data_IF_041901928933
#
_entry.id   IF_041901928933
#
_cell.length_a   1.000
_cell.length_b   1.000
_cell.length_c   1.000
_cell.angle_alpha   90.00
_cell.angle_beta   90.00
_cell.angle_gamma   90.00
#
_symmetry.space_group_name_H-M   'P 1'
#
loop_
_entity.id
_entity.type
_entity.pdbx_description
1 polymer ?
#
# COMPACT_ATOMS: atom_id res chain seq x y z
N UNK A 1 -35.35 9.31 10.93
CA UNK A 1 -34.12 9.54 11.99
C UNK A 1 -34.57 11.30 13.19
N UNK A 2 -34.35 10.67 13.96
CA UNK A 2 -34.49 11.90 14.95
C UNK A 2 -33.26 12.65 14.52
N UNK A 3 -33.28 13.93 14.17
CA UNK A 3 -31.94 14.80 14.10
C UNK A 3 -31.45 15.09 15.03
N UNK A 4 -30.20 14.59 15.46
CA UNK A 4 -29.72 15.06 16.19
C UNK A 4 -28.27 16.16 16.58
N UNK A 5 -28.16 17.10 17.69
CA UNK A 5 -26.96 17.71 17.35
C UNK A 5 -26.10 17.39 17.98
N UNK A 6 -24.63 18.05 17.37
CA UNK A 6 -23.62 17.92 17.80
C UNK A 6 -23.32 18.82 18.98
N UNK A 7 -22.96 18.48 19.85
CA UNK A 7 -22.52 18.91 21.50
C UNK A 7 -21.00 18.99 21.12
N UNK A 8 -20.31 19.86 22.15
CA UNK A 8 -19.03 19.68 22.56
C UNK A 8 -18.65 19.50 24.05
N UNK A 9 -17.29 18.48 24.28
CA UNK A 9 -17.46 18.49 25.88
C UNK A 9 -15.79 18.12 26.02
N UNK A 10 -14.94 18.27 27.41
CA UNK A 10 -14.50 18.07 27.83
C UNK A 10 -13.71 16.62 27.40
N UNK A 11 -12.01 16.21 27.04
CA UNK A 11 -12.12 14.78 26.70
C UNK A 11 -11.90 13.79 27.46
N UNK A 12 -11.53 14.53 28.70
CA UNK A 12 -11.32 13.87 30.15
C UNK A 12 -12.65 13.55 30.83
N UNK A 13 -13.97 13.82 29.98
CA UNK A 13 -15.36 13.80 30.58
C UNK A 13 -16.14 12.38 29.30
N UNK A 14 -14.98 12.26 28.44
CA UNK A 14 -15.50 10.64 27.61
C UNK A 14 -14.70 9.65 28.15
N UNK A 15 -15.15 8.53 28.36
CA UNK A 15 -15.18 6.90 28.64
C UNK A 15 -14.89 6.35 27.47
N UNK A 16 -13.78 5.76 27.02
CA UNK A 16 -13.43 4.40 26.70
C UNK A 16 -14.27 3.17 26.74
N UNK A 17 -14.87 2.79 25.53
CA UNK A 17 -16.15 2.00 25.88
C UNK A 17 -14.94 0.33 25.87
N UNK A 18 -15.34 0.05 27.13
CA UNK A 18 -14.41 -1.68 27.23
C UNK A 18 -15.11 -2.58 26.88
N UNK A 19 -17.10 -2.70 26.19
CA UNK A 19 -17.16 -3.36 25.27
C UNK A 19 -17.01 -2.91 23.91
N UNK A 20 -15.90 -2.53 23.43
CA UNK A 20 -15.74 -2.09 21.87
C UNK A 20 -15.35 -3.16 21.40
N UNK A 21 -15.94 -3.73 20.24
CA UNK A 21 -15.43 -5.24 19.35
C UNK A 21 -13.98 -5.41 19.24
N UNK A 22 -13.35 -4.40 19.42
CA UNK A 22 -12.07 -4.15 18.66
C UNK A 22 -11.02 -4.95 19.68
N UNK A 23 -10.92 -5.05 20.96
CA UNK A 23 -10.93 -5.51 22.54
C UNK A 23 -10.25 -7.10 22.43
N UNK A 24 -11.71 -7.38 22.00
CA UNK A 24 -11.89 -9.17 21.35
C UNK A 24 -12.38 -9.40 22.68
N UNK A 25 -12.49 -10.79 22.78
CA UNK A 25 -13.41 -11.13 23.57
C UNK A 25 -13.05 -11.26 24.94
N UNK A 26 -11.93 -11.86 25.17
CA UNK A 26 -11.02 -11.70 26.51
C UNK A 26 -10.89 -10.77 27.65
N UNK A 27 -10.90 -9.41 27.01
CA UNK A 27 -11.57 -7.90 27.52
C UNK A 27 -12.46 -7.99 27.87
N UNK A 28 -13.28 -8.17 26.91
CA UNK A 28 -14.99 -7.92 27.49
C UNK A 28 -15.25 -8.02 28.58
N UNK A 29 -14.68 -9.54 29.16
CA UNK A 29 -15.23 -10.79 30.23
C UNK A 29 -14.74 -9.89 31.26
N UNK A 30 -12.99 -9.16 31.09
CA UNK A 30 -12.30 -8.18 32.24
C UNK A 30 -13.40 -7.08 32.76
N UNK A 31 -13.16 -6.72 34.17
CA UNK A 31 -14.14 -5.36 34.64
C UNK A 31 -13.17 -4.42 34.43
N UNK A 32 -12.22 -4.18 33.36
CA UNK A 32 -11.10 -3.29 33.28
C UNK A 32 -11.63 -1.34 33.64
N UNK A 33 -10.49 -1.16 34.16
CA UNK A 33 -10.12 0.02 34.23
C UNK A 33 -10.13 1.04 33.10
N UNK A 34 -10.51 2.18 32.52
CA UNK A 34 -9.74 3.24 32.25
C UNK A 34 -8.67 3.11 31.59
N UNK A 35 -7.60 3.38 32.30
CA UNK A 35 -6.33 3.57 32.01
C UNK A 35 -5.74 1.76 31.33
N UNK A 36 -6.14 0.56 31.89
CA UNK A 36 -5.87 -0.48 30.81
C UNK A 36 -6.74 -0.81 29.79
N UNK A 37 -8.01 -0.46 29.55
CA UNK A 37 -8.88 -0.05 28.25
C UNK A 37 -7.87 0.66 27.15
N UNK A 38 -7.24 1.65 27.83
CA UNK A 38 -6.47 3.13 27.03
C UNK A 38 -5.08 1.71 26.42
N UNK A 39 -4.45 1.16 27.48
CA UNK A 39 -3.71 0.69 27.11
C UNK A 39 -3.20 -0.14 26.06
N UNK A 40 -4.51 -0.95 26.43
CA UNK A 40 -5.20 -1.84 25.03
C UNK A 40 -5.22 -1.00 23.08
N UNK A 41 -5.08 -0.06 23.70
CA UNK A 41 -6.14 0.83 22.32
C UNK A 41 -4.97 1.41 21.92
N UNK A 42 -3.81 1.39 22.96
CA UNK A 42 -2.83 2.32 22.21
C UNK A 42 -1.81 1.70 20.66
N UNK A 43 -2.08 0.39 20.85
CA UNK A 43 -1.96 0.04 19.50
C UNK A 43 -2.35 -0.69 18.12
N UNK A 44 -3.85 0.52 18.36
CA UNK A 44 -4.61 0.97 16.91
C UNK A 44 -3.93 1.54 16.28
N UNK A 45 -2.77 1.73 15.94
CA UNK A 45 -2.20 2.91 14.72
C UNK A 45 -2.80 4.04 15.13
N UNK A 46 -3.16 5.32 16.08
CA UNK A 46 -3.28 6.37 16.26
C UNK A 46 -2.74 7.19 16.12
N UNK A 47 -1.24 6.92 15.41
CA UNK A 47 -0.49 8.06 14.76
C UNK A 47 -1.23 8.87 13.95
N UNK A 48 -1.64 8.03 12.87
CA UNK A 48 -2.43 9.00 11.34
C UNK A 48 -3.80 9.73 12.05
N UNK A 49 -4.05 9.73 13.36
CA UNK A 49 -4.97 10.50 13.77
C UNK A 49 -4.67 11.56 14.27
N UNK A 50 -3.72 11.44 15.55
CA UNK A 50 -3.12 12.73 16.21
C UNK A 50 -2.50 13.79 14.76
N UNK A 51 -1.74 13.27 13.56
CA UNK A 51 -1.33 14.21 12.84
C UNK A 51 -2.25 14.71 12.22
N UNK A 52 -3.64 14.11 11.96
CA UNK A 52 -4.73 14.45 11.23
C UNK A 52 -5.19 15.51 12.03
N UNK A 53 -5.42 15.48 13.62
CA UNK A 53 -5.90 16.38 14.80
C UNK A 53 -4.88 17.64 14.66
N UNK A 54 -3.71 17.90 14.81
CA UNK A 54 -2.40 18.64 14.87
C UNK A 54 -2.68 19.71 13.39
N UNK A 55 -2.66 18.76 12.28
CA UNK A 55 -2.79 19.62 11.14
C UNK A 55 -4.13 19.86 10.52
N UNK A 56 -5.20 19.57 11.07
CA UNK A 56 -6.82 20.18 10.63
C UNK A 56 -7.39 20.18 11.89
N UNK A 57 -7.34 19.97 13.02
CA UNK A 57 -8.39 19.91 13.95
C UNK A 57 -9.14 18.82 14.33
N UNK A 58 -10.16 18.84 15.19
CA UNK A 58 -10.90 17.68 15.16
C UNK A 58 -12.58 18.20 14.73
N UNK A 59 -12.80 17.54 13.13
CA UNK A 59 -14.10 17.81 12.45
C UNK A 59 -15.05 17.46 13.27
N UNK A 60 -16.12 18.55 13.44
CA UNK A 60 -17.03 18.04 13.68
C UNK A 60 -18.19 17.19 12.81
N UNK A 61 -17.82 16.84 11.33
CA UNK A 61 -18.83 15.88 10.74
C UNK A 61 -18.50 14.55 11.15
N UNK A 62 -16.79 14.22 11.74
CA UNK A 62 -16.54 12.70 12.59
C UNK A 62 -16.82 12.84 13.61
N UNK A 63 -17.81 13.44 14.17
CA UNK A 63 -18.21 13.72 15.79
C UNK A 63 -18.58 11.99 16.19
N UNK A 64 -17.70 11.86 17.76
CA UNK A 64 -18.07 10.58 18.15
C UNK A 64 -19.38 10.28 18.59
N UNK A 65 -19.24 9.03 18.52
CA UNK A 65 -21.08 8.82 19.04
C UNK A 65 -21.33 8.02 20.53
N UNK A 66 -21.74 8.65 21.65
CA UNK A 66 -22.11 8.37 22.94
C UNK A 66 -23.28 7.95 23.83
N UNK A 67 -23.14 7.26 24.73
CA UNK A 67 -24.28 7.09 25.35
C UNK A 67 -23.77 6.99 26.74
N UNK A 68 -24.87 7.76 27.89
CA UNK A 68 -24.83 7.47 29.11
C UNK A 68 -24.94 6.47 29.32
N UNK A 69 -24.04 5.81 30.37
CA UNK A 69 -24.50 4.52 31.32
C UNK A 69 -23.24 4.36 32.13
N UNK A 70 -23.85 2.90 33.28
CA UNK A 70 -23.19 2.92 34.27
C UNK A 70 -21.96 2.01 33.79
N UNK A 71 -20.71 2.67 34.54
CA UNK A 71 -19.79 2.20 34.16
C UNK A 71 -19.36 2.28 35.27
N UNK A 72 -18.30 1.24 36.05
CA UNK A 72 -17.91 0.68 37.56
C UNK A 72 -18.72 1.90 38.27
N UNK A 73 -20.17 1.70 38.65
CA UNK A 73 -20.95 2.45 39.25
C UNK A 73 -21.15 3.73 39.54
N UNK A 74 -20.64 4.09 38.28
CA UNK A 74 -20.45 5.50 37.85
C UNK A 74 -21.41 5.97 36.45
N UNK A 75 -22.42 6.99 36.43
CA UNK A 75 -22.67 7.50 35.18
C UNK A 75 -21.73 7.99 34.01
N UNK A 76 -21.53 7.56 33.49
CA UNK A 76 -20.40 7.95 32.38
C UNK A 76 -20.78 8.78 30.89
N UNK A 77 -20.29 9.48 30.28
CA UNK A 77 -20.16 9.50 28.86
C UNK A 77 -19.31 8.65 28.02
N UNK A 78 -20.35 7.00 27.48
CA UNK A 78 -19.29 6.40 26.81
C UNK A 78 -19.25 6.28 25.43
N UNK A 79 -17.65 6.44 25.00
CA UNK A 79 -18.11 6.89 23.12
C UNK A 79 -18.06 5.22 22.93
N UNK A 80 -19.44 4.75 22.25
CA UNK A 80 -19.32 3.82 21.41
C UNK A 80 -18.72 3.37 19.88
N UNK A 81 -18.97 4.60 19.14
CA UNK A 81 -18.13 4.67 18.04
C UNK A 81 -17.47 5.71 17.66
N UNK A 82 -16.18 5.54 17.05
CA UNK A 82 -15.01 6.62 17.66
C UNK A 82 -14.17 6.45 18.41
N UNK A 83 -13.89 5.50 19.43
CA UNK A 83 -12.78 4.76 19.81
C UNK A 83 -11.59 5.18 20.06
N UNK A 84 -11.03 5.15 18.86
CA UNK A 84 -9.86 5.09 18.17
C UNK A 84 -9.62 6.60 18.34
N UNK A 85 -10.45 7.47 17.99
CA UNK A 85 -10.43 9.25 17.75
C UNK A 85 -10.37 9.46 19.37
N UNK A 86 -10.87 8.93 20.67
CA UNK A 86 -10.42 9.62 21.79
C UNK A 86 -9.37 8.23 22.36
N UNK A 87 -9.50 7.80 22.09
CA UNK A 87 -7.67 7.27 22.49
C UNK A 87 -6.39 7.92 21.85
N UNK A 88 -6.44 8.65 20.37
CA UNK A 88 -5.60 8.95 20.13
C UNK A 88 -5.59 10.34 20.80
N UNK A 89 -6.69 11.08 20.85
CA UNK A 89 -6.79 12.41 21.66
C UNK A 89 -5.82 12.26 22.75
N UNK A 90 -6.31 11.14 23.40
CA UNK A 90 -5.75 11.03 24.95
C UNK A 90 -4.51 11.07 25.15
N UNK A 91 -3.86 9.81 24.34
CA UNK A 91 -2.49 9.89 24.21
C UNK A 91 -1.91 11.44 24.05
N UNK A 92 -2.12 11.76 22.25
CA UNK A 92 -1.66 13.25 22.33
C UNK A 92 -1.76 13.97 23.52
N UNK A 93 -2.55 13.73 24.43
CA UNK A 93 -2.97 14.89 25.37
C UNK A 93 -1.73 14.63 26.26
N UNK A 94 -2.21 13.64 26.29
CA UNK A 94 -0.79 13.24 27.48
C UNK A 94 0.91 12.93 26.90
N UNK A 95 1.30 12.84 25.87
CA UNK A 95 2.43 13.41 25.02
C UNK A 95 2.79 14.68 25.56
N UNK A 96 1.70 15.79 25.54
CA UNK A 96 2.46 17.61 25.88
C UNK A 96 2.30 17.12 27.46
N UNK A 97 1.20 16.80 27.86
CA UNK A 97 1.69 16.59 29.36
C UNK A 97 3.12 15.73 30.20
N UNK A 98 3.73 15.39 29.03
CA UNK A 98 4.75 14.41 29.11
C UNK A 98 4.71 13.47 30.06
N UNK A 99 3.69 12.51 30.00
CA UNK A 99 3.37 10.93 30.08
C UNK A 99 3.72 10.29 29.67
N UNK A 100 4.06 10.52 27.90
CA UNK A 100 4.13 9.24 26.73
C UNK A 100 5.79 9.38 26.45
N UNK A 101 6.64 8.48 26.49
CA UNK A 101 7.53 8.32 26.56
C UNK A 101 7.81 7.53 25.01
N UNK A 102 7.00 7.47 23.99
CA UNK A 102 7.48 6.91 22.42
C UNK A 102 8.30 7.98 21.68
N UNK A 103 9.15 7.73 21.48
CA UNK A 103 9.77 8.52 20.45
C UNK A 103 8.98 9.44 19.09
N UNK A 104 8.52 8.18 18.64
CA UNK A 104 7.41 8.59 17.55
C UNK A 104 6.62 9.40 17.29
N UNK A 105 5.90 9.57 19.20
CA UNK A 105 5.06 10.34 19.99
C UNK A 105 5.34 11.98 20.06
N UNK A 106 6.86 11.92 20.51
CA UNK A 106 7.53 13.16 20.53
C UNK A 106 7.66 13.65 19.20
N UNK A 107 8.33 13.11 18.39
CA UNK A 107 7.95 13.39 17.22
C UNK A 107 6.93 14.03 16.35
N UNK A 108 6.12 13.59 16.16
CA UNK A 108 4.81 13.91 15.87
C UNK A 108 4.59 15.53 16.64
N UNK A 109 5.02 15.62 17.71
CA UNK A 109 4.38 17.08 18.65
C UNK A 109 5.59 18.22 18.22
N UNK A 110 6.67 17.29 18.10
CA UNK A 110 8.02 18.41 17.75
C UNK A 110 7.48 19.76 17.38
N UNK A 111 8.42 21.00 17.46
CA UNK A 111 7.47 22.25 17.37
C UNK A 111 6.07 22.42 17.40
N UNK A 112 5.31 21.74 17.87
CA UNK A 112 3.90 22.05 17.22
C UNK A 112 2.97 22.36 18.71
N UNK A 113 2.48 23.79 18.83
CA UNK A 113 2.30 24.37 20.55
C UNK A 113 0.81 23.28 20.88
N UNK A 114 0.33 23.23 22.02
CA UNK A 114 -0.24 22.46 22.54
C UNK A 114 -1.92 22.95 21.96
N UNK A 115 -2.55 22.19 21.83
CA UNK A 115 -3.72 22.77 20.92
C UNK A 115 -4.95 22.35 21.93
N UNK A 116 -4.86 23.54 22.83
CA UNK A 116 -6.03 22.85 23.57
C UNK A 116 -7.87 23.23 23.29
N UNK A 117 -8.04 23.87 22.80
CA UNK A 117 -9.25 23.71 22.11
C UNK A 117 -9.77 22.33 21.69
N UNK A 118 -8.52 21.82 21.18
CA UNK A 118 -9.20 20.05 20.43
C UNK A 118 -8.92 19.30 21.96
N UNK A 119 -8.44 19.30 23.04
CA UNK A 119 -9.09 18.76 24.22
C UNK A 119 -10.21 19.13 25.21
N UNK A 120 -10.36 20.25 24.99
CA UNK A 120 -11.54 20.93 25.27
C UNK A 120 -12.86 20.88 24.46
N UNK A 121 -13.07 20.71 23.18
CA UNK A 121 -14.33 21.32 22.65
C UNK A 121 -14.03 19.49 21.74
N UNK A 122 -14.13 18.17 22.22
CA UNK A 122 -14.32 17.16 21.77
C UNK A 122 -16.01 17.20 21.01
N UNK A 123 -16.33 17.22 19.83
CA UNK A 123 -17.18 16.68 19.29
C UNK A 123 -17.65 15.71 19.39
N UNK A 124 -19.09 15.10 19.68
CA UNK A 124 -19.95 14.59 20.49
C UNK A 124 -21.33 14.27 19.96
N UNK A 125 -22.54 13.37 19.27
CA UNK A 125 -23.44 13.18 19.39
C UNK A 125 -24.01 12.44 20.29
N UNK A 126 -24.84 12.57 21.43
CA UNK A 126 -25.32 11.79 22.15
C UNK A 126 -26.49 10.72 21.81
N UNK A 127 -26.37 9.48 21.95
CA UNK A 127 -27.17 8.40 21.86
C UNK A 127 -28.43 8.47 23.12
N UNK A 128 -29.87 7.55 22.70
CA UNK A 128 -30.46 7.49 24.13
C UNK A 128 -29.69 6.11 24.56
N UNK A 129 -29.50 4.99 23.88
CA UNK A 129 -29.19 3.99 23.89
C UNK A 129 -28.34 2.90 22.88
N UNK A 130 -27.46 2.14 22.96
CA UNK A 130 -26.21 1.57 22.22
C UNK A 130 -26.89 0.92 20.76
N UNK A 131 -27.88 0.26 20.70
CA UNK A 131 -28.78 -0.29 19.48
C UNK A 131 -28.91 1.13 18.38
N UNK A 132 -29.15 2.09 18.42
CA UNK A 132 -28.86 3.35 17.72
C UNK A 132 -27.88 3.63 16.59
N UNK A 133 -26.53 2.99 17.56
CA UNK A 133 -25.14 3.06 16.50
C UNK A 133 -25.00 1.72 16.15
N UNK A 134 -26.14 0.50 16.04
CA UNK A 134 -25.79 -1.06 15.34
C UNK A 134 -25.50 -0.93 13.96
N UNK A 135 -26.89 -0.19 13.35
CA UNK A 135 -27.01 -0.51 12.25
C UNK A 135 -25.82 0.86 11.07
N UNK A 136 -25.56 1.68 11.64
CA UNK A 136 -24.36 2.24 11.33
C UNK A 136 -22.75 2.12 11.08
N UNK A 137 -22.41 1.26 12.42
CA UNK A 137 -21.19 0.50 12.72
C UNK A 137 -21.30 -0.49 11.84
N UNK A 138 -22.18 -1.09 12.09
CA UNK A 138 -22.68 -2.50 10.07
C UNK A 138 -22.25 -1.88 9.19
N UNK A 139 -22.74 -0.80 8.85
CA UNK A 139 -21.97 0.14 7.36
C UNK A 139 -20.88 0.80 7.31
N UNK A 140 -20.36 1.41 8.35
CA UNK A 140 -19.14 1.87 8.82
C UNK A 140 -17.93 1.19 8.46
N UNK A 141 -18.10 0.07 9.25
CA UNK A 141 -17.15 -0.95 9.62
C UNK A 141 -17.08 -2.36 8.71
N UNK A 142 -18.57 -2.69 8.80
CA UNK A 142 -18.67 -4.55 7.66
C UNK A 142 -18.85 -4.02 6.71
N UNK A 143 -19.24 -2.85 5.88
CA UNK A 143 -19.28 -2.17 3.99
C UNK A 143 -18.20 -1.56 4.46
N UNK A 144 -18.01 -0.88 4.92
CA UNK A 144 -16.71 0.00 5.30
C UNK A 144 -16.85 1.38 3.98
N UNK A 145 -16.20 2.20 3.68
CA UNK A 145 -16.52 3.78 2.72
C UNK A 145 -15.63 2.65 1.85
N UNK A 146 -16.11 3.07 0.47
CA UNK A 146 -15.74 2.80 -0.98
C UNK A 146 -14.94 3.04 -1.07
N UNK A 147 -13.20 2.69 -1.00
CA UNK A 147 -11.99 3.83 -0.87
C UNK A 147 -11.88 3.72 -2.50
N UNK A 148 -11.23 5.29 -2.89
CA UNK A 148 -10.67 5.35 -3.89
C UNK A 148 -9.92 4.42 -4.80
N UNK A 149 -10.19 4.79 -6.10
CA UNK A 149 -9.77 3.60 -6.97
C UNK A 149 -7.91 4.38 -7.27
N UNK A 150 -7.22 3.51 -7.46
CA UNK A 150 -5.81 4.22 -7.75
C UNK A 150 -5.48 5.40 -8.89
N UNK A 151 -6.19 5.77 -9.74
CA UNK A 151 -6.32 6.49 -10.88
C UNK A 151 -6.93 7.68 -10.30
N UNK A 152 -7.98 7.86 -9.31
CA UNK A 152 -8.16 8.21 -8.86
C UNK A 152 -7.78 9.26 -7.35
N UNK A 153 -7.22 8.29 -6.92
CA UNK A 153 -6.26 8.69 -5.72
C UNK A 153 -5.10 9.75 -5.93
N UNK A 154 -4.60 9.30 -6.67
CA UNK A 154 -3.68 9.77 -7.59
C UNK A 154 -3.65 11.02 -8.32
N UNK A 155 -5.13 11.66 -9.18
CA UNK A 155 -5.51 12.50 -9.28
C UNK A 155 -5.95 13.65 -8.74
N UNK A 156 -6.37 12.86 -7.37
CA UNK A 156 -6.44 14.12 -5.96
C UNK A 156 -5.21 14.75 -5.53
N UNK A 157 -4.05 13.68 -5.57
CA UNK A 157 -2.89 14.11 -5.10
C UNK A 157 -2.20 14.88 -5.72
N UNK A 158 -2.42 14.86 -7.41
CA UNK A 158 -2.08 16.10 -8.37
C UNK A 158 -2.94 17.29 -8.39
N UNK A 159 -4.03 17.08 -7.98
CA UNK A 159 -5.23 18.59 -7.79
C UNK A 159 -4.32 19.27 -6.66
N UNK A 160 -4.16 18.53 -5.35
CA UNK A 160 -3.67 19.17 -4.32
C UNK A 160 -1.89 19.72 -4.37
N UNK A 161 -1.67 19.04 -5.55
CA UNK A 161 -0.19 19.85 -5.65
C UNK A 161 -0.48 20.99 -6.71
N UNK A 162 -1.02 21.09 -7.67
CA UNK A 162 -1.17 22.01 -8.76
C UNK A 162 -1.93 22.75 -8.75
N UNK A 163 -3.16 22.66 -7.87
CA UNK A 163 -4.45 23.70 -7.69
C UNK A 163 -3.90 24.26 -6.44
N UNK A 164 -3.61 23.64 -5.54
CA UNK A 164 -3.55 24.23 -4.35
C UNK A 164 -2.18 24.31 -3.61
N UNK A 165 -1.19 24.39 -4.89
CA UNK A 165 0.50 24.71 -4.78
C UNK A 165 1.26 24.19 -3.79
N UNK A 166 0.82 22.77 -2.94
CA UNK A 166 1.23 22.21 -1.80
C UNK A 166 2.36 21.40 -2.48
N UNK A 167 3.34 21.40 -1.30
CA UNK A 167 4.55 20.53 -1.56
C UNK A 167 4.47 18.89 -1.13
N UNK A 168 5.34 17.80 -2.03
CA UNK A 168 5.11 16.54 -1.40
C UNK A 168 4.86 16.28 0.11
N UNK A 169 5.28 16.92 0.84
CA UNK A 169 5.41 16.71 2.32
C UNK A 169 4.06 17.34 2.83
N UNK A 170 3.83 18.28 2.57
CA UNK A 170 2.45 18.86 2.65
C UNK A 170 1.18 17.93 2.35
N UNK A 171 1.07 17.76 0.96
CA UNK A 171 0.31 16.70 1.25
C UNK A 171 0.58 15.26 2.13
N UNK A 172 1.81 15.03 2.16
CA UNK A 172 1.91 14.03 2.96
C UNK A 172 1.40 13.97 4.23
N UNK A 173 1.70 14.84 4.54
CA UNK A 173 1.22 15.25 6.07
C UNK A 173 -0.58 15.03 6.18
N UNK A 174 -1.43 15.79 4.93
CA UNK A 174 -2.75 15.77 5.04
C UNK A 174 -3.09 14.59 4.36
N UNK A 175 -2.48 13.25 3.88
CA UNK A 175 -3.21 12.09 3.63
C UNK A 175 -2.37 11.04 4.29
N UNK A 176 -1.74 11.44 5.28
CA UNK A 176 -1.18 10.14 6.21
C UNK A 176 -0.48 8.69 5.24
N UNK A 177 0.52 9.57 4.06
CA UNK A 177 1.14 8.36 3.47
C UNK A 177 2.77 8.70 3.56
N UNK A 178 3.61 8.54 2.49
CA UNK A 178 5.07 8.36 2.15
C UNK A 178 5.43 9.60 1.33
N UNK A 179 6.20 10.40 1.65
CA UNK A 179 7.01 11.06 0.62
C UNK A 179 7.14 10.59 -0.90
N UNK A 180 7.98 9.25 -0.49
CA UNK A 180 7.84 8.82 -2.04
C UNK A 180 6.69 8.03 -2.60
N UNK A 181 5.75 7.94 -1.98
CA UNK A 181 4.52 7.22 -2.68
C UNK A 181 3.85 8.66 -3.16
N UNK A 182 3.89 9.44 -2.85
CA UNK A 182 3.33 11.33 -2.97
C UNK A 182 4.01 11.05 -4.22
N UNK A 183 4.99 11.21 -4.65
CA UNK A 183 6.09 11.69 -5.27
C UNK A 183 4.93 10.78 -6.50
N UNK A 184 5.83 9.34 -6.83
CA UNK A 184 5.27 8.78 -7.22
C UNK A 184 3.39 8.60 -8.02
N UNK A 185 2.99 8.81 -7.01
CA UNK A 185 1.62 9.19 -7.75
C UNK A 185 1.66 10.06 -8.27
N UNK A 186 1.82 11.28 -8.17
CA UNK A 186 2.05 12.70 -8.97
C UNK A 186 2.93 12.05 -9.99
N UNK A 187 3.88 11.67 -10.09
CA UNK A 187 4.65 11.17 -11.48
C UNK A 187 3.82 10.46 -12.21
N UNK A 188 3.23 9.46 -11.94
CA UNK A 188 2.61 8.45 -12.88
C UNK A 188 1.41 8.91 -13.12
N UNK A 189 0.69 10.20 -12.70
CA UNK A 189 -0.43 10.99 -13.02
C UNK A 189 -0.22 11.89 -14.14
N UNK A 190 0.88 12.05 -13.51
CA UNK A 190 1.36 13.65 -15.08
C UNK A 190 1.68 12.38 -16.42
N UNK A 191 2.28 11.28 -16.00
CA UNK A 191 2.80 10.33 -17.43
C UNK A 191 1.36 10.27 -17.99
N UNK A 192 0.57 9.54 -16.79
CA UNK A 192 -1.16 9.07 -17.64
C UNK A 192 -1.67 10.47 -18.29
N UNK A 193 -1.62 11.45 -17.93
CA UNK A 193 -2.11 13.31 -18.76
C UNK A 193 -1.51 13.16 -20.11
N UNK A 194 -0.09 13.22 -20.08
CA UNK A 194 0.50 13.21 -20.95
C UNK A 194 0.12 12.39 -22.05
N UNK A 195 0.39 11.10 -21.69
CA UNK A 195 -0.35 10.01 -22.92
C UNK A 195 -1.73 9.79 -23.48
N UNK A 196 -2.18 10.57 -22.50
CA UNK A 196 -3.96 11.34 -22.94
C UNK A 196 -3.53 12.34 -24.27
N UNK A 197 -2.87 12.90 -24.00
CA UNK A 197 -2.67 14.28 -24.69
C UNK A 197 -1.70 13.91 -26.14
N UNK A 198 -0.98 12.92 -26.17
CA UNK A 198 -0.25 11.90 -27.07
C UNK A 198 -0.86 11.64 -28.11
N UNK A 199 -0.77 12.14 -29.50
CA UNK A 199 -0.93 11.80 -30.36
C UNK A 199 -0.73 9.94 -30.97
N UNK A 200 -2.38 9.35 -31.27
CA UNK A 200 -1.51 7.83 -31.14
C UNK A 200 -1.59 6.50 -30.36
N UNK A 201 -2.21 7.05 -28.95
CA UNK A 201 -2.53 6.27 -27.80
C UNK A 201 -4.10 6.56 -27.40
N UNK A 202 -4.70 4.98 -27.56
CA UNK A 202 -5.59 4.91 -27.10
C UNK A 202 -5.55 4.07 -25.23
N UNK A 203 -5.91 4.99 -24.66
CA UNK A 203 -5.72 4.72 -23.14
C UNK A 203 -7.85 4.93 -22.45
N UNK A 204 -8.26 4.19 -23.55
CA UNK A 204 -10.06 3.92 -23.01
C UNK A 204 -9.94 2.58 -21.66
N UNK A 205 -8.51 1.76 -21.27
CA UNK A 205 -8.16 0.96 -20.28
C UNK A 205 -7.10 1.90 -19.02
N UNK A 206 -6.74 2.68 -19.10
CA UNK A 206 -6.08 3.62 -17.62
C UNK A 206 -6.54 3.09 -16.48
N UNK A 207 -7.60 2.65 -16.04
CA UNK A 207 -8.75 2.53 -14.53
C UNK A 207 -8.08 1.30 -14.31
N UNK A 208 -8.04 0.54 -14.99
CA UNK A 208 -7.57 -0.95 -14.55
C UNK A 208 -6.26 -1.22 -14.73
N UNK A 209 -5.21 -0.29 -15.22
CA UNK A 209 -4.31 -0.36 -15.31
C UNK A 209 -3.09 0.36 -14.31
N UNK A 210 -3.53 1.29 -14.06
CA UNK A 210 -2.95 2.60 -13.60
C UNK A 210 -1.68 1.60 -12.15
N UNK A 211 -2.32 1.26 -11.95
CA UNK A 211 -1.66 0.31 -10.42
C UNK A 211 -0.43 -0.22 -11.02
N UNK A 212 -0.55 -0.42 -12.48
CA UNK A 212 0.92 -1.61 -13.01
C UNK A 212 1.83 -0.45 -13.65
N UNK A 213 1.31 0.85 -13.62
CA UNK A 213 1.95 2.03 -14.17
C UNK A 213 2.80 2.25 -13.19
N UNK A 214 1.95 2.76 -11.80
CA UNK A 214 2.41 3.13 -10.75
C UNK A 214 3.71 2.21 -9.90
N UNK A 215 3.36 0.89 -9.95
CA UNK A 215 4.41 0.27 -9.43
C UNK A 215 5.33 -0.01 -10.40
N UNK A 216 5.40 -0.09 -11.41
CA UNK A 216 6.79 -0.15 -12.54
C UNK A 216 7.66 1.23 -12.38
N UNK A 217 6.83 2.25 -12.31
CA UNK A 217 7.67 2.80 -11.63
C UNK A 217 8.62 3.07 -10.63
N UNK A 218 8.44 2.00 -9.45
CA UNK A 218 9.87 1.86 -8.71
C UNK A 218 10.95 1.63 -9.35
N UNK A 219 10.87 0.82 -10.27
CA UNK A 219 12.21 0.18 -11.08
C UNK A 219 12.74 0.73 -11.92
N UNK A 220 13.86 1.20 -11.50
CA UNK A 220 15.07 1.74 -12.43
C UNK A 220 15.00 1.79 -13.91
N UNK A 221 14.74 0.51 -14.35
CA UNK A 221 14.81 0.46 -15.61
C UNK A 221 13.88 0.63 -16.66
N UNK A 222 12.74 0.89 -15.77
CA UNK A 222 11.61 1.46 -16.32
C UNK A 222 11.39 3.02 -16.32
N UNK A 223 12.30 3.83 -15.27
CA UNK A 223 12.84 5.60 -15.22
C UNK A 223 13.34 5.31 -16.49
N UNK A 224 14.42 4.65 -16.91
CA UNK A 224 15.32 4.78 -17.73
C UNK A 224 14.99 4.71 -18.58
N UNK A 225 14.15 3.75 -18.93
CA UNK A 225 13.63 3.72 -20.20
C UNK A 225 12.61 4.69 -20.94
N UNK A 226 11.96 5.33 -19.73
CA UNK A 226 10.48 6.37 -20.11
C UNK A 226 11.88 7.69 -20.33
N UNK A 227 12.74 7.88 -19.77
CA UNK A 227 13.60 8.96 -19.55
C UNK A 227 12.98 9.86 -18.31
N UNK A 228 12.68 9.41 -17.51
CA UNK A 228 12.02 10.05 -16.29
C UNK A 228 12.73 9.94 -14.69
N UNK A 229 13.97 9.52 -14.66
CA UNK A 229 14.55 9.13 -13.52
C UNK A 229 14.89 10.69 -12.80
N UNK A 230 14.96 11.34 -13.68
CA UNK A 230 15.52 12.93 -13.21
C UNK A 230 13.82 13.52 -12.60
N UNK A 231 13.39 12.55 -13.03
CA UNK A 231 11.73 13.57 -12.41
C UNK A 231 11.86 12.76 -11.31
N UNK A 232 12.35 12.38 -10.64
CA UNK A 232 12.19 11.70 -9.08
C UNK A 232 13.39 12.70 -8.12
N UNK A 233 13.12 12.91 -7.14
CA UNK A 233 13.40 13.77 -5.78
C UNK A 233 13.75 15.19 -6.12
N UNK A 234 12.68 15.83 -7.16
CA UNK A 234 12.56 17.20 -7.37
C UNK A 234 11.25 17.72 -7.30
N UNK A 235 11.17 18.78 -7.29
CA UNK A 235 10.19 19.63 -7.08
C UNK A 235 8.98 19.62 -7.72
N UNK A 236 7.67 19.88 -7.11
CA UNK A 236 6.42 19.40 -8.20
C UNK A 236 6.71 20.01 -9.37
N UNK A 237 7.24 21.40 -9.41
CA UNK A 237 7.16 22.41 -10.59
C UNK A 237 8.14 22.08 -11.50
N UNK A 238 8.88 20.79 -10.97
CA UNK A 238 9.88 20.89 -12.10
C UNK A 238 9.86 19.29 -12.83
N UNK A 239 8.47 18.18 -12.57
CA UNK A 239 8.50 17.27 -13.17
C UNK A 239 7.81 17.37 -14.44
N UNK A 240 6.81 18.77 -15.20
CA UNK A 240 6.38 18.24 -16.31
C UNK A 240 7.08 19.33 -17.41
N UNK A 241 6.82 18.86 -18.54
CA UNK A 241 6.41 18.04 -18.99
C UNK A 241 7.05 16.43 -18.58
N UNK A 242 6.55 15.31 -18.06
CA UNK A 242 7.25 14.04 -17.26
C UNK A 242 8.25 13.39 -18.13
N UNK A 243 7.79 13.30 -19.13
CA UNK A 243 8.53 12.68 -20.49
C UNK A 243 8.63 13.44 -21.46
N UNK A 244 10.20 13.35 -22.15
CA UNK A 244 10.51 14.18 -22.89
C UNK A 244 9.94 14.00 -24.35
N UNK A 245 10.48 14.97 -25.40
CA UNK A 245 9.65 14.92 -26.67
C UNK A 245 10.62 13.44 -27.67
N UNK A 246 12.40 13.82 -26.65
CA UNK A 246 13.02 12.70 -27.49
C UNK A 246 12.93 10.72 -26.91
N UNK A 247 12.08 10.59 -26.12
CA UNK A 247 11.35 9.51 -25.31
C UNK A 247 9.75 9.50 -25.64
N UNK A 248 8.95 10.35 -26.50
CA UNK A 248 7.88 9.93 -26.91
C UNK A 248 7.48 8.32 -27.36
N UNK A 249 8.59 8.28 -28.50
CA UNK A 249 8.32 6.75 -28.87
C UNK A 249 8.24 5.54 -27.77
N UNK A 250 9.66 5.55 -26.61
CA UNK A 250 9.25 4.69 -25.67
C UNK A 250 7.78 4.92 -24.87
N UNK A 251 7.38 6.01 -24.43
CA UNK A 251 6.55 6.10 -24.18
C UNK A 251 5.29 5.38 -25.04
N UNK A 252 5.08 5.52 -26.14
CA UNK A 252 4.02 4.39 -26.89
C UNK A 252 4.13 3.17 -27.29
N UNK A 253 5.41 2.74 -26.62
CA UNK A 253 5.69 1.60 -26.77
C UNK A 253 4.91 0.95 -25.66
N UNK A 254 5.50 1.67 -24.27
CA UNK A 254 5.43 1.26 -23.05
C UNK A 254 3.78 1.21 -22.70
N UNK A 255 3.62 1.93 -23.39
CA UNK A 255 1.43 2.74 -23.20
C UNK A 255 1.14 1.19 -23.73
N UNK A 256 1.31 0.71 -24.95
CA UNK A 256 0.83 -0.23 -25.80
C UNK A 256 1.37 -1.49 -24.86
N UNK A 257 2.06 -1.94 -24.42
CA UNK A 257 2.53 -2.71 -23.80
C UNK A 257 2.09 -3.37 -22.17
N UNK A 258 1.20 -1.62 -21.60
CA UNK A 258 0.62 -2.41 -20.42
C UNK A 258 -0.83 -1.87 -21.11
N UNK A 259 -1.34 -1.42 -21.60
CA UNK A 259 -2.69 -0.89 -21.87
C UNK A 259 -3.51 -2.19 -23.12
N UNK A 260 -2.68 -1.84 -24.07
CA UNK A 260 -2.76 -2.51 -25.12
C UNK A 260 -3.49 -1.67 -26.44
N UNK A 261 -3.84 -1.96 -27.65
CA UNK A 261 -4.36 -1.56 -28.48
C UNK A 261 -5.47 -2.11 -28.83
N UNK A 262 -5.86 -1.35 -30.18
CA UNK A 262 -7.60 -2.22 -30.65
C UNK A 262 -6.73 -3.66 -31.25
N UNK A 263 -5.76 -3.61 -31.95
CA UNK A 263 -4.84 -4.44 -32.38
C UNK A 263 -4.22 -5.53 -31.70
N UNK A 264 -3.38 -5.06 -30.33
CA UNK A 264 -2.82 -6.00 -29.59
C UNK A 264 -3.02 -5.51 -28.61
N UNK A 265 -3.61 -7.21 -27.61
CA UNK A 265 -3.26 -7.09 -25.94
C UNK A 265 -2.25 -6.24 -25.12
N UNK A 266 -2.31 -5.64 -24.38
CA UNK A 266 -1.43 -5.67 -23.03
C UNK A 266 -0.21 -7.38 -22.86
N UNK A 267 0.83 -6.92 -22.86
CA UNK A 267 2.04 -7.39 -22.54
C UNK A 267 2.12 -7.82 -20.90
N UNK A 268 1.72 -6.71 -20.37
CA UNK A 268 1.92 -7.22 -19.02
C UNK A 268 0.60 -6.97 -18.59
N UNK A 269 0.24 -7.65 -18.06
CA UNK A 269 -1.49 -8.30 -17.30
C UNK A 269 -1.83 -8.48 -15.98
N UNK A 270 -0.38 -8.43 -14.99
CA UNK A 270 -0.96 -7.72 -13.39
C UNK A 270 0.22 -7.34 -13.30
N UNK A 271 0.26 -6.75 -12.32
CA UNK A 271 1.22 -5.75 -11.06
C UNK A 271 2.18 -6.76 -11.00
N UNK A 272 1.99 -7.74 -10.38
CA UNK A 272 3.13 -9.26 -10.31
C UNK A 272 4.30 -9.43 -11.21
N UNK A 273 3.75 -9.09 -12.50
CA UNK A 273 4.78 -8.97 -13.64
C UNK A 273 5.69 -8.10 -14.23
N UNK A 274 5.59 -6.67 -13.00
CA UNK A 274 5.92 -5.58 -13.19
C UNK A 274 7.84 -5.73 -13.05
N UNK A 275 8.20 -6.92 -12.22
CA UNK A 275 9.94 -7.16 -12.22
C UNK A 275 10.41 -7.76 -13.25
N UNK A 276 9.54 -8.58 -13.69
CA UNK A 276 10.13 -9.47 -15.31
C UNK A 276 10.03 -8.19 -16.42
N UNK A 277 8.95 -7.49 -16.49
CA UNK A 277 8.53 -6.30 -17.49
C UNK A 277 9.69 -5.31 -17.02
N UNK A 278 10.22 -4.55 -16.04
CA UNK A 278 11.62 -4.60 -15.81
C UNK A 278 12.72 -5.26 -16.27
N UNK A 279 13.20 -6.66 -16.04
CA UNK A 279 14.47 -6.77 -16.69
C UNK A 279 14.35 -6.96 -17.97
N UNK A 280 13.07 -7.22 -18.60
CA UNK A 280 13.07 -7.11 -20.11
C UNK A 280 13.24 -5.76 -20.51
N UNK A 281 13.01 -4.59 -20.39
CA UNK A 281 13.06 -3.52 -20.82
C UNK A 281 14.85 -3.19 -20.66
N UNK A 282 15.50 -3.55 -19.64
CA UNK A 282 16.94 -3.25 -19.62
C UNK A 282 17.73 -4.38 -20.20
N UNK A 283 17.24 -5.44 -20.76
CA UNK A 283 17.97 -6.05 -21.80
C UNK A 283 17.72 -5.89 -23.35
N UNK A 284 18.65 -5.60 -24.43
CA UNK A 284 18.86 -4.90 -25.98
C UNK A 284 17.55 -5.94 -26.53
N UNK A 285 18.43 -7.64 -26.06
CA UNK A 285 17.40 -8.58 -26.98
C UNK A 285 16.20 -8.71 -26.15
N UNK A 286 16.00 -8.81 -24.97
CA UNK A 286 14.50 -8.72 -24.75
C UNK A 286 13.87 -7.58 -24.91
N UNK A 287 14.44 -6.11 -25.50
CA UNK A 287 13.31 -5.18 -25.80
C UNK A 287 13.21 -5.18 -26.76
N UNK A 288 14.33 -5.85 -27.87
CA UNK A 288 14.61 -5.97 -29.16
C UNK A 288 12.89 -6.98 -29.57
N UNK A 289 12.80 -8.39 -28.63
CA UNK A 289 11.93 -9.26 -28.82
C UNK A 289 10.17 -8.37 -28.76
N UNK A 290 10.38 -7.38 -27.88
CA UNK A 290 9.08 -7.09 -27.61
C UNK A 290 8.68 -5.90 -28.76
N UNK A 291 9.95 -5.03 -29.50
CA UNK A 291 9.48 -4.90 -30.79
C UNK A 291 9.03 -4.98 -31.88
N UNK A 292 9.81 -6.16 -31.95
CA UNK A 292 9.86 -7.08 -33.68
C UNK A 292 8.78 -8.41 -33.33
N UNK A 293 8.33 -8.86 -32.47
CA UNK A 293 7.07 -9.50 -32.19
C UNK A 293 5.60 -9.18 -32.54
N UNK A 294 5.14 -9.23 -33.73
CA UNK A 294 3.76 -8.43 -34.09
C UNK A 294 2.72 -9.51 -32.28
N UNK A 295 2.99 -10.18 -31.87
CA UNK A 295 2.43 -10.77 -30.80
C UNK A 295 3.22 -11.46 -30.02
N UNK A 296 3.80 -9.80 -29.10
CA UNK A 296 5.46 -10.47 -27.98
C UNK A 296 3.91 -11.17 -26.95
N UNK A 297 5.16 -11.62 -26.05
CA UNK A 297 4.82 -12.56 -25.01
C UNK A 297 5.96 -11.86 -23.36
N UNK A 298 5.72 -11.80 -23.15
CA UNK A 298 6.33 -10.86 -21.55
C UNK A 298 6.96 -12.63 -21.18
N UNK A 299 7.13 -13.67 -20.97
CA UNK A 299 7.35 -14.70 -20.56
C UNK A 299 8.64 -14.90 -21.44
N UNK A 300 8.12 -15.05 -22.62
CA UNK A 300 9.15 -15.42 -23.98
C UNK A 300 10.01 -14.29 -23.86
N UNK A 301 10.03 -12.91 -23.79
CA UNK A 301 11.06 -11.82 -23.96
C UNK A 301 12.00 -12.17 -22.12
N UNK A 302 11.59 -12.23 -21.38
CA UNK A 302 11.51 -12.23 -19.66
C UNK A 302 13.37 -13.63 -20.07
N UNK A 303 12.72 -14.64 -20.74
CA UNK A 303 13.65 -15.73 -21.10
C UNK A 303 15.01 -14.70 -21.87
N UNK A 304 14.52 -14.28 -22.80
CA UNK A 304 15.10 -14.00 -23.72
C UNK A 304 16.15 -12.93 -23.10
N UNK A 305 15.86 -12.46 -22.03
CA UNK A 305 16.27 -11.37 -21.28
C UNK A 305 17.27 -11.62 -20.28
N UNK A 306 17.90 -13.19 -20.47
CA UNK A 306 18.39 -14.42 -19.49
C UNK A 306 17.86 -13.87 -17.83
N UNK A 307 16.52 -13.40 -17.65
CA UNK A 307 15.71 -13.47 -16.30
C UNK A 307 15.17 -15.22 -15.84
N UNK A 308 15.69 -15.76 -16.53
CA UNK A 308 15.48 -17.12 -15.73
C UNK A 308 16.81 -17.83 -15.18
N UNK A 309 18.01 -17.48 -15.73
CA UNK A 309 19.37 -17.86 -15.48
C UNK A 309 19.52 -18.23 -13.75
N UNK A 310 18.88 -17.31 -13.13
CA UNK A 310 19.55 -17.24 -11.75
C UNK A 310 18.19 -18.47 -11.47
N UNK A 311 16.99 -18.70 -11.70
CA UNK A 311 16.47 -19.87 -11.25
C UNK A 311 16.83 -21.15 -11.61
N UNK A 312 17.49 -21.09 -13.02
CA UNK A 312 18.27 -22.29 -13.90
C UNK A 312 19.52 -22.64 -12.65
N UNK A 313 20.37 -21.56 -12.08
CA UNK A 313 21.20 -22.09 -11.80
C UNK A 313 20.89 -22.38 -10.34
N UNK A 314 19.89 -22.14 -9.36
CA UNK A 314 19.11 -22.61 -8.01
C UNK A 314 18.65 -24.25 -8.30
N UNK A 315 18.13 -24.35 -9.48
CA UNK A 315 17.50 -25.32 -9.55
C UNK A 315 19.20 -26.52 -9.88
N UNK A 316 19.85 -26.27 -10.81
CA UNK A 316 20.84 -27.12 -10.95
C UNK A 316 21.86 -27.10 -9.93
N UNK A 317 22.48 -26.34 -8.74
CA UNK A 317 22.76 -26.28 -7.71
C UNK A 317 22.20 -27.22 -6.96
N UNK A 318 20.98 -27.18 -6.64
CA UNK A 318 19.92 -28.11 -5.57
C UNK A 318 20.05 -29.44 -5.86
N UNK A 319 19.77 -29.48 -7.79
CA UNK A 319 20.02 -30.88 -8.28
C UNK A 319 21.14 -31.72 -8.06
N UNK A 320 22.48 -30.92 -8.21
CA UNK A 320 23.92 -31.26 -7.49
C UNK A 320 23.92 -31.70 -6.31
N UNK A 321 23.34 -30.86 -5.37
CA UNK A 321 23.34 -31.46 -3.64
C UNK A 321 22.77 -32.79 -3.37
N UNK A 322 21.34 -32.57 -3.76
CA UNK A 322 20.76 -33.94 -3.85
C UNK A 322 21.07 -34.93 -4.60
N UNK A 323 22.15 -35.18 -5.35
CA UNK A 323 22.96 -36.07 -6.00
C UNK A 323 23.82 -36.15 -5.03
N UNK A 324 24.69 -35.66 -4.59
CA UNK A 324 26.13 -35.64 -3.62
C UNK A 324 25.32 -36.57 -2.13
N UNK A 325 24.67 -35.93 -1.74
CA UNK A 325 23.83 -36.15 -0.16
C UNK A 325 23.36 -38.08 -0.68
N UNK A 326 22.55 -38.08 -1.99
CA UNK A 326 21.92 -39.43 -2.19
C UNK A 326 23.30 -40.49 -2.24
N UNK A 327 24.60 -39.95 -3.01
CA UNK A 327 25.31 -40.83 -3.19
C UNK A 327 25.96 -41.80 -1.62
N UNK A 328 25.94 -41.08 -0.50
CA UNK A 328 26.36 -41.36 0.85
C UNK A 328 25.63 -42.70 1.19
N UNK A 329 24.37 -43.06 0.75
CA UNK A 329 23.70 -44.40 0.98
C UNK A 329 22.98 -45.29 -0.39
N UNK A 330 22.98 -44.32 -1.87
CA UNK A 330 22.39 -45.13 -2.76
C UNK A 330 23.13 -46.42 -3.18
N UNK A 331 24.37 -46.91 -2.48
CA UNK A 331 24.89 -48.08 -2.48
C UNK A 331 24.15 -49.70 -1.90
N UNK A 332 23.28 -49.22 -0.96
CA UNK A 332 22.79 -49.87 0.53
C UNK A 332 21.44 -50.34 -0.35
N UNK A 333 21.11 -49.67 -1.34
CA UNK A 333 19.50 -49.89 -2.15
C UNK A 333 19.71 -50.45 -3.70
N UNK A 334 21.19 -50.94 -3.91
CA UNK A 334 21.37 -50.84 -5.29
C UNK A 334 20.35 -51.42 -6.44
N UNK A 335 19.95 -53.01 -5.88
CA UNK A 335 18.53 -53.46 -6.34
C UNK A 335 17.27 -53.11 -5.92
N UNK A 336 17.23 -51.91 -5.05
CA UNK A 336 15.67 -51.49 -5.45
C UNK A 336 15.24 -50.78 -6.27
N UNK A 337 14.30 -51.61 -7.45
CA UNK A 337 13.43 -51.35 -8.25
C UNK A 337 12.59 -50.16 -8.47
N UNK A 338 12.33 -49.67 -7.72
CA UNK A 338 11.52 -48.13 -7.45
C UNK A 338 13.20 -47.04 -7.43
N UNK A 339 14.22 -47.42 -7.12
CA UNK A 339 15.15 -46.06 -6.72
C UNK A 339 16.22 -46.70 -7.93
N UNK A 340 16.27 -47.62 -8.70
CA UNK A 340 16.82 -48.29 -10.61
C UNK A 340 15.87 -47.20 -11.22
N UNK A 341 14.55 -47.15 -11.62
CA UNK A 341 13.61 -46.58 -12.12
C UNK A 341 13.76 -45.01 -12.07
N UNK A 342 14.19 -44.50 -10.51
CA UNK A 342 14.54 -42.92 -10.80
C UNK A 342 16.17 -42.47 -11.14
N UNK A 343 16.82 -43.37 -10.81
CA UNK A 343 18.49 -43.36 -11.39
C UNK A 343 18.33 -43.31 -12.60
N UNK A 344 17.50 -44.23 -13.78
CA UNK A 344 17.38 -44.11 -14.87
C UNK A 344 16.97 -43.00 -15.36
N UNK A 345 16.29 -42.51 -14.82
CA UNK A 345 15.55 -40.99 -15.34
C UNK A 345 16.17 -39.60 -14.96
N UNK A 346 16.69 -39.58 -13.74
CA UNK A 346 18.12 -38.92 -13.89
C UNK A 346 19.24 -38.74 -14.81
N UNK A 347 19.93 -40.24 -15.05
CA UNK A 347 20.98 -40.52 -15.75
C UNK A 347 20.68 -39.95 -17.17
N UNK A 348 19.48 -40.57 -17.54
CA UNK A 348 18.82 -39.75 -19.17
C UNK A 348 18.54 -37.60 -18.98
N UNK A 349 18.47 -37.46 -17.96
CA UNK A 349 18.56 -36.04 -17.98
C UNK A 349 19.57 -35.43 -17.89
N UNK A 350 20.39 -35.99 -16.99
CA UNK A 350 22.08 -35.49 -16.61
C UNK A 350 22.46 -35.75 -18.46
N UNK A 351 22.71 -36.84 -19.22
CA UNK A 351 22.90 -37.32 -20.87
C UNK A 351 22.46 -35.47 -21.70
N UNK A 352 21.46 -35.74 -21.10
CA UNK A 352 20.96 -34.29 -22.26
C UNK A 352 21.55 -32.92 -21.89
N UNK A 353 21.31 -32.77 -20.42
CA UNK A 353 22.26 -31.67 -19.89
C UNK A 353 23.71 -31.72 -20.61
N UNK A 354 24.59 -32.67 -20.59
CA UNK A 354 26.11 -32.68 -20.88
C UNK A 354 26.41 -32.45 -22.14
N UNK A 355 25.07 -32.84 -23.02
CA UNK A 355 24.82 -32.95 -24.83
C UNK A 355 24.94 -31.44 -24.87
N UNK A 356 24.27 -30.62 -24.33
CA UNK A 356 23.84 -28.86 -24.51
C UNK A 356 25.32 -28.25 -23.60
N UNK A 357 25.72 -28.51 -22.98
CA UNK A 357 27.46 -27.86 -22.25
C UNK A 357 28.36 -28.71 -22.68
N UNK A 358 28.34 -29.61 -23.92
CA UNK A 358 29.49 -30.26 -24.75
C UNK A 358 30.45 -31.11 -23.70
N UNK A 359 29.79 -31.33 -23.06
CA UNK A 359 30.58 -31.92 -21.15
C UNK A 359 30.81 -33.75 -21.98
#
# INVERSE_FOLDING_TARGET
MKQRKIEYIDLDSIALDPRNPRLGRSAHNKDLAQDEIFNLMRDWSLEELATSFLESGFWAHEAVLCVEEEIHGDVRLVVIEGNRRIAALKRLQKTFGGDETSRKWLEIIDGVAQPDKLFGEVPFIRLDAREEVDAFLGFRHVTGIKEWAPPEKAQFISKLIDENGLTYRDVMRQIGSKTPTVQRNYIAYSILIQMEDTEGLDIGKVEDKFSVLFLSLARSAVRDFLGVADKFDVEPKDVRPPVSDNHIVNLKEYARWLFGDEENAPVVTDSRQVDKFATVLASDEGLDYLRTVKRPSLEKAFVIAGGDQEELYELMTTAAYNVEEALSSIHHYAQDEKLIRVVKRLSANVAQINKIFEL
#
